data_IF_279700616368
#
_entry.id   IF_279700616368
#
_cell.length_a   1.000
_cell.length_b   1.000
_cell.length_c   1.000
_cell.angle_alpha   90.00
_cell.angle_beta   90.00
_cell.angle_gamma   90.00
#
_symmetry.space_group_name_H-M   'P 1'
#
loop_
_entity.id
_entity.type
_entity.pdbx_description
1 polymer ?
#
# COMPACT_ATOMS: atom_id res chain seq x y z
N UNK A 1 -19.08 -19.72 -33.14
CA UNK A 1 -18.95 -19.47 -31.61
C UNK A 1 -17.46 -19.01 -31.62
N UNK A 2 -17.79 -17.59 -31.15
CA UNK A 2 -16.65 -16.50 -30.73
C UNK A 2 -15.61 -16.94 -30.11
N UNK A 3 -14.09 -17.50 -30.51
CA UNK A 3 -12.83 -18.09 -29.84
C UNK A 3 -12.66 -17.19 -28.23
N UNK A 4 -12.51 -15.94 -28.68
CA UNK A 4 -12.14 -14.76 -27.91
C UNK A 4 -12.64 -14.60 -26.71
N UNK A 5 -14.12 -15.30 -26.75
CA UNK A 5 -14.64 -15.28 -25.04
C UNK A 5 -14.06 -16.53 -24.35
N UNK A 6 -13.68 -17.32 -24.99
CA UNK A 6 -12.90 -18.23 -24.29
C UNK A 6 -12.16 -18.29 -23.33
N UNK A 7 -10.98 -17.07 -23.52
CA UNK A 7 -10.14 -16.43 -23.15
C UNK A 7 -9.93 -15.13 -22.27
N UNK A 8 -11.38 -14.67 -22.00
CA UNK A 8 -11.61 -13.41 -21.41
C UNK A 8 -12.16 -13.51 -20.04
N UNK A 9 -11.75 -14.65 -19.21
CA UNK A 9 -12.61 -14.50 -18.13
C UNK A 9 -11.45 -14.49 -16.79
N UNK A 10 -11.94 -13.01 -16.64
CA UNK A 10 -11.03 -12.53 -15.81
C UNK A 10 -11.52 -13.29 -14.13
N UNK A 11 -10.68 -14.04 -13.77
CA UNK A 11 -10.75 -15.20 -12.42
C UNK A 11 -11.01 -13.87 -11.51
N UNK A 12 -11.06 -12.64 -11.21
CA UNK A 12 -11.59 -11.80 -10.21
C UNK A 12 -12.26 -11.26 -10.23
N UNK A 13 -13.04 -11.05 -9.60
CA UNK A 13 -14.89 -9.83 -9.97
C UNK A 13 -14.26 -8.48 -9.18
N UNK A 14 -13.70 -8.62 -8.08
CA UNK A 14 -12.70 -7.27 -7.41
C UNK A 14 -11.64 -7.06 -7.26
N UNK A 15 -10.60 -6.72 -7.80
CA UNK A 15 -9.43 -6.01 -7.56
C UNK A 15 -9.34 -5.05 -6.64
N UNK A 16 -8.38 -4.49 -5.26
CA UNK A 16 -8.34 -3.78 -4.30
C UNK A 16 -6.60 -3.36 -5.00
N UNK A 17 -6.09 -2.27 -4.87
CA UNK A 17 -4.55 -1.12 -5.34
C UNK A 17 -4.25 -0.82 -4.14
N UNK A 18 -3.50 -1.16 -3.07
CA UNK A 18 -3.20 0.19 -2.20
C UNK A 18 -1.83 0.52 -2.40
N UNK A 19 -1.73 1.87 -2.53
CA UNK A 19 -0.91 2.14 -2.50
C UNK A 19 0.78 2.40 -1.16
N UNK A 20 1.57 3.23 -1.92
CA UNK A 20 2.64 3.43 -0.94
C UNK A 20 2.00 4.77 0.42
N UNK A 21 2.72 5.26 0.97
CA UNK A 21 2.58 7.03 1.68
C UNK A 21 2.61 6.74 3.00
N UNK A 22 3.21 5.35 3.76
CA UNK A 22 4.11 5.52 5.03
C UNK A 22 2.82 5.80 5.73
N UNK A 23 2.95 6.22 7.51
CA UNK A 23 1.40 6.41 7.98
C UNK A 23 0.13 6.64 7.60
N UNK A 24 0.43 7.34 6.05
CA UNK A 24 -1.08 7.85 5.48
C UNK A 24 -1.23 6.32 5.11
N UNK A 25 -0.85 5.29 5.00
CA UNK A 25 -1.68 3.72 4.83
C UNK A 25 -2.85 3.27 5.68
N UNK A 26 -3.05 3.90 6.85
CA UNK A 26 -4.19 4.29 7.95
C UNK A 26 -5.23 4.28 7.14
N UNK A 27 -5.64 5.21 6.02
CA UNK A 27 -6.69 5.35 5.60
C UNK A 27 -6.96 4.14 4.58
N UNK A 28 -6.00 3.09 4.23
CA UNK A 28 -5.97 2.12 3.66
C UNK A 28 -7.31 0.80 4.04
N UNK A 29 -7.11 0.82 5.43
CA UNK A 29 -8.08 0.43 6.92
C UNK A 29 -9.30 0.48 6.72
N UNK A 30 -9.50 2.35 6.89
CA UNK A 30 -10.21 2.80 6.88
C UNK A 30 -11.45 2.96 5.56
N UNK A 31 -10.59 3.05 4.42
CA UNK A 31 -11.11 2.81 3.26
C UNK A 31 -12.02 1.22 3.30
N UNK A 32 -10.94 0.10 3.61
CA UNK A 32 -11.47 -1.02 3.30
C UNK A 32 -12.86 -1.21 4.72
N UNK A 33 -12.89 -1.06 5.53
CA UNK A 33 -13.88 -0.88 6.45
C UNK A 33 -15.18 -0.13 5.71
N UNK A 34 -15.03 1.12 5.39
CA UNK A 34 -16.07 1.29 4.52
C UNK A 34 -16.69 0.21 3.29
N UNK A 35 -15.86 -0.52 2.72
CA UNK A 35 -16.28 -1.21 1.48
C UNK A 35 -16.90 -2.51 1.95
N UNK A 36 -16.22 -2.86 3.72
CA UNK A 36 -16.72 -4.04 3.89
C UNK A 36 -18.47 -3.98 4.80
N UNK A 37 -18.77 -2.89 5.05
CA UNK A 37 -19.85 -2.23 5.41
C UNK A 37 -21.24 -2.14 4.39
N UNK A 38 -20.84 -1.79 2.90
CA UNK A 38 -21.33 -2.06 1.95
C UNK A 38 -21.29 -3.67 1.19
N UNK A 39 -21.03 -4.48 1.70
CA UNK A 39 -20.45 -5.49 1.37
C UNK A 39 -19.82 -5.72 0.09
N UNK A 40 -18.73 -4.83 -0.30
CA UNK A 40 -17.80 -5.03 -1.17
C UNK A 40 -16.48 -5.84 -0.78
N UNK A 41 -16.15 -6.66 -0.98
CA UNK A 41 -14.90 -7.69 -0.61
C UNK A 41 -13.43 -8.13 -1.77
N UNK A 42 -12.80 -7.87 -1.50
CA UNK A 42 -11.34 -7.77 -2.73
C UNK A 42 -11.60 -9.71 -3.07
N UNK A 43 -11.59 -9.81 -3.99
CA UNK A 43 -11.19 -11.53 -4.95
C UNK A 43 -9.19 -11.44 -4.48
N UNK A 44 -8.95 -10.50 -4.55
CA UNK A 44 -7.50 -10.24 -4.71
C UNK A 44 -6.82 -8.59 -3.98
N UNK A 45 -5.64 -8.88 -3.81
CA UNK A 45 -5.03 -7.20 -3.88
C UNK A 45 -3.72 -7.56 -4.11
N UNK A 46 -3.49 -6.51 -4.38
CA UNK A 46 -1.91 -5.45 -4.11
C UNK A 46 -1.71 -4.42 -3.71
N UNK A 47 -0.10 -4.29 -3.41
CA UNK A 47 -0.13 -3.20 -2.21
C UNK A 47 1.56 -3.33 -2.30
N UNK A 48 1.71 -1.85 -2.10
CA UNK A 48 3.51 -1.13 -2.10
C UNK A 48 3.81 -0.30 -0.95
N UNK A 49 4.99 -0.82 -0.56
CA UNK A 49 4.93 -0.18 1.32
C UNK A 49 3.88 -0.05 1.99
N UNK A 50 3.51 0.59 2.93
CA UNK A 50 2.03 1.11 3.66
C UNK A 50 1.31 -0.30 3.20
N UNK A 51 0.62 0.15 1.78
CA UNK A 51 -0.26 -0.72 1.31
C UNK A 51 -0.40 -2.11 1.35
N UNK A 52 1.28 -2.65 1.14
CA UNK A 52 1.48 -4.04 1.05
C UNK A 52 1.46 -4.54 2.99
N UNK A 53 1.76 -3.67 3.88
CA UNK A 53 1.54 -4.01 4.97
C UNK A 53 0.02 -4.33 5.46
N UNK A 54 -0.98 -3.10 5.04
CA UNK A 54 -2.79 -3.15 5.17
C UNK A 54 -2.79 -4.69 4.53
N UNK A 55 -2.29 -4.69 3.03
CA UNK A 55 -2.85 -5.64 2.30
C UNK A 55 -2.44 -6.93 2.43
N UNK A 56 -1.38 -7.70 3.70
CA UNK A 56 -1.20 -8.98 4.12
C UNK A 56 -1.64 -8.66 4.88
N UNK A 57 -1.65 -7.77 6.59
CA UNK A 57 -2.70 -8.00 7.05
C UNK A 57 -4.25 -8.54 6.89
N UNK A 58 -4.87 -7.64 6.12
CA UNK A 58 -6.32 -7.81 5.69
C UNK A 58 -6.20 -9.08 4.68
N UNK A 59 -5.47 -9.30 4.31
CA UNK A 59 -5.49 -10.78 3.50
C UNK A 59 -5.04 -12.10 4.00
N UNK A 60 -4.22 -11.98 5.68
CA UNK A 60 -4.55 -13.06 6.69
C UNK A 60 -5.38 -13.21 7.39
N UNK A 61 -6.51 -12.30 7.03
CA UNK A 61 -7.61 -12.30 8.16
C UNK A 61 -8.23 -11.34 8.90
N UNK A 62 -7.39 -10.17 9.50
CA UNK A 62 -7.22 -8.92 10.15
C UNK A 62 -8.64 -8.46 9.93
N UNK A 63 -9.30 -8.10 11.00
CA UNK A 63 -10.12 -6.77 10.37
C UNK A 63 -10.09 -5.20 10.17
N UNK A 64 -10.30 -4.28 9.62
CA UNK A 64 -9.75 -2.86 9.36
C UNK A 64 -9.37 -2.28 10.61
N UNK A 65 -10.74 -2.38 11.86
CA UNK A 65 -10.40 -1.79 13.20
C UNK A 65 -9.02 -2.85 13.55
N UNK A 66 -8.66 -4.41 13.25
CA UNK A 66 -7.68 -4.84 14.33
C UNK A 66 -6.45 -3.96 13.74
N UNK A 67 -6.36 -3.75 12.36
CA UNK A 67 -5.35 -3.91 11.41
C UNK A 67 -5.21 -2.20 12.39
N UNK A 68 -5.81 -0.93 12.61
CA UNK A 68 -5.90 0.12 13.06
C UNK A 68 -5.20 0.16 14.50
N UNK A 69 -5.55 -1.01 15.29
CA UNK A 69 -5.18 -0.92 16.67
C UNK A 69 -4.03 -1.40 16.69
N UNK A 70 -3.09 -2.29 15.62
CA UNK A 70 -1.97 -3.03 15.54
C UNK A 70 -1.18 -1.64 15.24
N UNK A 71 -1.47 -0.87 14.47
CA UNK A 71 -1.02 0.72 14.34
C UNK A 71 -0.49 1.55 15.50
N UNK A 72 -1.46 1.59 16.34
CA UNK A 72 -1.71 2.35 17.74
C UNK A 72 -0.61 1.90 18.59
N UNK A 73 -0.71 0.44 18.50
CA UNK A 73 0.05 -0.47 19.73
C UNK A 73 1.68 -0.28 18.93
N UNK A 74 1.19 0.03 18.08
CA UNK A 74 2.79 -0.35 17.10
C UNK A 74 3.59 1.63 17.24
N UNK A 75 3.80 1.84 18.63
CA UNK A 75 4.67 3.18 18.57
C UNK A 75 5.72 2.83 17.83
N UNK A 76 5.90 3.51 16.65
CA UNK A 76 6.98 3.74 15.90
C UNK A 76 8.15 3.76 16.41
N UNK A 77 8.66 4.76 17.64
CA UNK A 77 9.39 5.02 18.60
C UNK A 77 10.36 3.58 19.02
N UNK A 78 9.76 2.65 19.24
CA UNK A 78 9.85 1.06 19.24
C UNK A 78 10.63 0.24 17.90
N UNK A 79 10.06 0.71 17.00
CA UNK A 79 10.53 0.09 15.90
C UNK A 79 11.96 0.60 15.02
N UNK A 80 12.26 1.85 15.53
CA UNK A 80 13.17 2.66 15.26
C UNK A 80 14.04 3.11 16.19
N UNK A 81 14.30 1.59 17.06
CA UNK A 81 15.66 1.82 17.94
C UNK A 81 17.16 2.40 17.27
N UNK A 82 16.65 3.71 17.20
CA UNK A 82 17.97 4.69 16.20
C UNK A 82 19.33 3.98 16.74
N UNK A 83 19.78 2.97 16.05
CA UNK A 83 21.08 3.05 15.69
C UNK A 83 21.57 2.75 14.57
N UNK A 84 22.42 4.41 14.71
CA UNK A 84 23.13 4.75 12.87
C UNK A 84 23.88 3.84 13.30
N UNK A 85 23.96 3.02 12.27
CA UNK A 85 25.43 2.41 11.85
C UNK A 85 26.60 3.42 11.01
N UNK A 86 27.48 3.07 11.14
CA UNK A 86 28.63 3.78 10.44
C UNK A 86 28.21 3.79 8.95
N UNK A 87 27.38 4.10 8.49
CA UNK A 87 27.16 4.09 7.01
C UNK A 87 25.72 4.77 6.95
N UNK A 88 24.73 5.15 8.17
CA UNK A 88 23.50 5.92 8.17
C UNK A 88 22.61 5.20 7.45
N UNK A 89 22.24 3.88 7.30
CA UNK A 89 21.05 3.43 7.28
C UNK A 89 20.70 2.81 8.83
N UNK A 90 19.17 3.19 8.46
CA UNK A 90 18.25 2.01 9.60
C UNK A 90 18.20 0.32 9.68
N UNK A 91 18.32 -0.34 10.56
CA UNK A 91 18.34 -1.78 10.21
C UNK A 91 16.41 -1.78 10.08
N UNK A 92 15.39 -2.56 9.40
CA UNK A 92 14.87 -2.76 9.64
C UNK A 92 13.56 -4.41 10.13
N UNK A 93 14.89 -5.03 10.51
CA UNK A 93 14.76 -6.22 11.54
C UNK A 93 13.68 -6.05 12.04
N UNK A 94 13.44 -5.14 13.15
CA UNK A 94 12.44 -4.85 14.11
C UNK A 94 10.83 -4.83 13.72
N UNK A 95 10.74 -4.00 12.28
CA UNK A 95 9.19 -4.68 11.23
C UNK A 95 9.15 -6.00 10.91
N UNK A 96 10.28 -7.07 10.40
CA UNK A 96 10.64 -8.23 10.08
C UNK A 96 10.03 -9.02 10.90
N UNK A 97 10.82 -8.38 12.57
CA UNK A 97 10.19 -9.69 13.70
C UNK A 97 8.79 -8.99 14.26
N UNK A 98 8.09 -7.81 13.88
CA UNK A 98 6.77 -7.57 14.05
C UNK A 98 5.86 -8.64 13.01
N UNK A 99 6.23 -8.59 12.04
CA UNK A 99 5.54 -9.51 11.06
C UNK A 99 5.58 -11.00 11.20
N UNK A 100 6.60 -11.32 11.69
CA UNK A 100 7.16 -12.44 12.36
C UNK A 100 6.30 -13.42 13.27
N UNK A 101 5.34 -12.27 14.10
CA UNK A 101 5.12 -11.96 15.26
C UNK A 101 3.37 -12.12 15.34
N UNK A 102 3.15 -11.55 14.10
CA UNK A 102 1.16 -10.86 14.05
C UNK A 102 1.35 -11.78 12.27
N UNK A 103 1.59 -12.07 11.80
CA UNK A 103 1.17 -13.06 10.53
C UNK A 103 1.18 -14.38 10.93
N UNK A 104 -0.01 -14.85 10.37
CA UNK A 104 -0.07 -16.47 10.43
C UNK A 104 -0.01 -17.26 9.26
N UNK A 105 0.32 -16.91 8.29
CA UNK A 105 0.77 -17.87 7.02
C UNK A 105 1.89 -16.86 6.79
N UNK A 106 2.61 -17.76 6.07
CA UNK A 106 4.43 -17.95 6.14
C UNK A 106 4.98 -17.65 4.94
N UNK A 107 3.59 -17.69 3.83
CA UNK A 107 3.66 -18.18 2.39
C UNK A 107 2.75 -17.51 1.60
N UNK A 108 2.75 -16.73 0.37
CA UNK A 108 1.91 -15.52 -0.20
C UNK A 108 0.74 -17.31 -0.52
N UNK A 109 0.67 -18.31 -0.72
CA UNK A 109 -0.03 -19.36 -0.60
C UNK A 109 -1.44 -19.83 0.66
N UNK A 110 -0.93 -19.53 1.45
CA UNK A 110 -1.55 -19.33 2.65
C UNK A 110 -2.09 -18.76 3.22
N UNK A 111 -2.33 -17.16 2.58
CA UNK A 111 -2.96 -16.20 2.51
C UNK A 111 -4.75 -16.64 2.01
N UNK A 112 -5.78 -15.80 3.07
CA UNK A 112 -6.97 -15.79 3.06
C UNK A 112 -7.27 -15.38 1.65
N UNK A 113 -6.80 -14.40 1.17
CA UNK A 113 -7.01 -13.63 0.10
C UNK A 113 -6.24 -13.40 -0.84
N UNK A 114 -5.23 -13.49 -2.24
CA UNK A 114 -4.50 -13.58 -3.07
C UNK A 114 -4.10 -12.26 -2.84
N UNK A 115 -2.58 -11.89 -2.29
CA UNK A 115 -2.03 -10.94 -2.83
C UNK A 115 -0.76 -10.35 -3.40
N UNK A 116 -0.42 -9.42 -3.86
CA UNK A 116 0.54 -8.81 -4.70
C UNK A 116 1.64 -8.32 -4.11
N UNK A 117 2.55 -8.14 -3.76
CA UNK A 117 3.42 -7.15 -3.14
C UNK A 117 4.25 -6.71 -4.33
N UNK A 118 4.57 -5.26 -4.34
CA UNK A 118 5.68 -4.95 -5.58
C UNK A 118 6.88 -4.07 -4.65
N UNK A 119 8.01 -4.52 -5.09
CA UNK A 119 8.94 -3.83 -4.40
C UNK A 119 10.24 -3.45 -5.72
N UNK A 120 11.00 -2.74 -5.72
CA UNK A 120 11.80 -2.17 -6.47
C UNK A 120 13.32 -3.20 -6.22
N UNK A 121 13.08 -3.67 -7.81
CA UNK A 121 15.11 -4.31 -7.71
C UNK A 121 15.37 -3.53 -8.07
N UNK A 122 16.34 -2.83 -7.30
CA UNK A 122 17.93 -1.71 -7.19
C UNK A 122 18.98 -1.95 -8.28
N UNK A 123 19.24 -3.85 -8.33
CA UNK A 123 20.14 -4.18 -9.33
C UNK A 123 19.80 -3.66 -10.37
N UNK A 124 18.98 -3.85 -11.07
CA UNK A 124 18.30 -4.11 -12.57
C UNK A 124 17.52 -2.70 -12.39
N UNK A 125 17.06 -1.71 -11.79
CA UNK A 125 16.27 -1.06 -12.01
C UNK A 125 14.82 -0.94 -12.34
N UNK A 126 13.96 -2.09 -12.05
CA UNK A 126 13.08 -2.56 -12.34
C UNK A 126 11.91 -2.82 -11.45
N UNK A 127 10.54 -2.91 -11.67
CA UNK A 127 9.34 -2.96 -10.66
C UNK A 127 9.07 -4.52 -10.62
N UNK A 128 9.46 -5.06 -9.20
CA UNK A 128 8.68 -6.65 -9.09
C UNK A 128 7.28 -6.86 -8.36
N UNK A 129 7.16 -7.60 -9.33
CA UNK A 129 5.66 -8.34 -7.99
C UNK A 129 5.71 -9.09 -7.68
N UNK A 130 5.45 -9.87 -6.46
CA UNK A 130 5.82 -11.31 -5.79
C UNK A 130 4.58 -11.56 -5.64
N UNK A 131 4.29 -12.71 -5.92
CA UNK A 131 2.72 -13.65 -5.76
C UNK A 131 2.75 -15.22 -5.08
N UNK A 132 4.27 -15.41 -4.98
CA UNK A 132 4.35 -16.74 -4.14
C UNK A 132 5.57 -16.54 -3.23
N UNK A 133 5.68 -18.16 -2.34
CA UNK A 133 6.78 -18.35 -2.21
C UNK A 133 6.46 -17.55 -0.57
N UNK A 134 7.52 -17.39 0.08
CA UNK A 134 7.77 -16.56 1.43
C UNK A 134 6.74 -15.26 1.45
N UNK A 135 6.42 -15.26 2.55
CA UNK A 135 5.28 -13.94 2.34
C UNK A 135 6.21 -12.95 2.77
N UNK A 136 7.29 -12.81 4.13
CA UNK A 136 7.28 -12.18 5.07
C UNK A 136 8.31 -10.85 4.67
N UNK A 137 9.49 -11.53 3.76
CA UNK A 137 10.68 -10.40 2.88
C UNK A 137 10.13 -9.96 1.68
N UNK A 138 9.38 -10.08 1.23
CA UNK A 138 8.87 -9.06 -0.24
C UNK A 138 8.39 -7.73 0.60
N UNK A 139 7.84 -7.99 1.77
CA UNK A 139 6.81 -7.18 2.09
C UNK A 139 7.61 -6.27 3.01
N UNK A 140 9.01 -6.80 3.46
CA UNK A 140 9.84 -6.24 4.04
C UNK A 140 10.45 -5.45 3.24
N UNK A 141 10.59 -6.00 1.87
CA UNK A 141 11.70 -5.19 0.45
C UNK A 141 10.79 -4.12 0.42
N UNK A 142 9.06 -4.46 -0.08
CA UNK A 142 8.22 -3.33 -0.74
C UNK A 142 8.11 -2.03 0.46
N UNK A 143 8.96 -1.96 1.62
CA UNK A 143 9.13 -1.02 2.98
C UNK A 143 10.31 -0.27 3.09
N UNK A 144 11.25 -1.11 2.35
CA UNK A 144 12.80 -0.46 2.63
C UNK A 144 13.00 0.68 1.94
N UNK A 145 12.22 1.78 2.57
CA UNK A 145 12.35 2.88 1.73
C UNK A 145 14.07 3.38 1.88
N UNK A 146 14.15 3.84 0.20
CA UNK A 146 15.86 4.66 0.03
C UNK A 146 16.46 5.43 0.79
N UNK A 147 17.54 5.57 1.59
CA UNK A 147 18.01 6.62 2.61
C UNK A 147 17.60 6.19 4.14
N UNK A 148 16.29 5.86 4.15
CA UNK A 148 15.99 5.61 5.37
C UNK A 148 16.00 4.07 5.80
N UNK A 149 16.18 3.08 5.43
CA UNK A 149 16.27 1.35 5.32
C UNK A 149 17.94 1.03 3.87
N UNK A 150 18.32 0.38 4.96
CA UNK A 150 19.17 -0.94 4.12
C UNK A 150 18.25 -1.27 3.53
N UNK A 151 18.43 -1.83 1.52
CA UNK A 151 18.16 -2.63 1.16
C UNK A 151 17.80 -3.87 1.40
N UNK A 152 16.71 -4.47 1.25
CA UNK A 152 15.99 -5.84 1.45
C UNK A 152 17.20 -6.73 0.36
N UNK A 153 18.08 -7.81 0.71
CA UNK A 153 18.33 -8.86 -0.17
C UNK A 153 17.85 -10.41 -0.38
N UNK A 154 17.34 -10.69 -0.96
CA UNK A 154 16.23 -11.54 -1.38
C UNK A 154 17.05 -12.30 -2.73
N UNK A 155 17.06 -13.44 -2.12
CA UNK A 155 17.78 -14.56 -3.05
C UNK A 155 19.20 -13.61 -4.43
N UNK A 156 20.19 -13.19 -3.38
CA UNK A 156 21.22 -12.19 -3.71
C UNK A 156 20.98 -11.03 -4.73
N UNK A 157 19.42 -10.83 -4.66
CA UNK A 157 18.80 -9.20 -5.46
C UNK A 157 18.40 -8.42 -4.31
N UNK A 158 19.11 -7.14 -4.60
CA UNK A 158 18.68 -5.27 -3.42
C UNK A 158 17.50 -5.04 -4.00
N UNK A 159 16.82 -5.26 -2.96
CA UNK A 159 15.13 -4.59 -3.00
C UNK A 159 14.88 -3.15 -1.96
N UNK A 160 14.35 -2.68 -2.67
CA UNK A 160 14.22 -1.26 -1.87
C UNK A 160 12.28 -0.98 -2.48
N UNK A 161 12.00 -0.26 -1.47
CA UNK A 161 10.00 0.18 -1.30
C UNK A 161 9.69 -0.04 -2.84
N UNK A 162 8.86 -0.39 -3.91
CA UNK A 162 8.27 -0.34 -4.81
C UNK A 162 7.44 1.08 -4.90
N UNK A 163 7.41 2.01 -4.40
CA UNK A 163 6.96 3.36 -4.48
C UNK A 163 8.14 4.25 -5.49
N UNK A 164 9.46 3.86 -5.65
CA UNK A 164 10.52 3.95 -6.72
C UNK A 164 10.13 4.02 -7.67
N UNK A 165 10.03 2.96 -8.29
CA UNK A 165 9.08 2.95 -9.84
C UNK A 165 7.57 2.78 -9.88
N UNK A 166 6.93 2.35 -8.50
CA UNK A 166 5.39 1.75 -8.92
C UNK A 166 4.78 1.74 -7.39
N UNK A 167 4.19 3.87 -7.59
CA UNK A 167 3.56 3.46 -5.74
C UNK A 167 2.37 3.34 -5.81
N UNK A 168 1.48 3.25 -6.93
CA UNK A 168 0.44 2.68 -6.91
C UNK A 168 -0.09 1.54 -7.90
N UNK A 169 -0.15 0.27 -7.18
CA UNK A 169 0.18 -1.00 -8.25
C UNK A 169 -1.12 -1.25 -8.69
N UNK A 170 -1.58 -0.81 -9.56
CA UNK A 170 -2.96 -1.37 -10.15
C UNK A 170 -3.12 -2.09 -11.46
N UNK A 171 -1.97 -1.98 -12.41
CA UNK A 171 -1.92 -2.10 -13.04
C UNK A 171 -0.87 -3.75 -13.20
N UNK A 172 -0.80 -4.31 -11.72
CA UNK A 172 -0.38 -5.33 -11.37
C UNK A 172 -1.29 -6.35 -11.58
N UNK A 173 -2.50 -5.81 -11.50
CA UNK A 173 -3.79 -7.06 -11.29
C UNK A 173 -5.16 -6.83 -12.19
N UNK A 174 -4.72 -5.65 -13.15
CA UNK A 174 -5.69 -4.91 -13.77
C UNK A 174 -6.68 -5.94 -15.24
N UNK A 175 -5.36 -6.59 -15.57
CA UNK A 175 -5.84 -8.23 -16.50
C UNK A 175 -6.85 -8.69 -16.12
N UNK A 176 -6.89 -9.12 -14.54
CA UNK A 176 -7.42 -10.15 -14.11
C UNK A 176 -8.36 -9.74 -13.39
N UNK A 177 -8.87 -8.86 -13.27
CA UNK A 177 -10.35 -8.28 -12.59
C UNK A 177 -10.78 -7.86 -13.07
N UNK A 178 -12.08 -8.19 -13.18
CA UNK A 178 -13.51 -7.70 -14.13
C UNK A 178 -13.67 -5.78 -13.20
N UNK A 179 -13.48 -5.44 -11.94
CA UNK A 179 -13.47 -4.51 -11.78
C UNK A 179 -11.87 -4.15 -10.66
N UNK A 180 -11.99 -3.22 -10.66
CA UNK A 180 -10.69 -2.77 -10.01
C UNK A 180 -10.88 -1.33 -8.92
N UNK A 181 -11.01 -1.60 -7.75
CA UNK A 181 -10.79 -0.39 -6.47
C UNK A 181 -9.29 0.24 -6.30
N UNK A 182 -9.02 1.43 -6.69
CA UNK A 182 -7.91 1.50 -6.42
C UNK A 182 -7.65 2.75 -5.19
N UNK A 183 -7.04 2.39 -4.37
CA UNK A 183 -7.37 3.18 -3.32
C UNK A 183 -5.21 4.20 -3.08
N UNK A 184 -5.67 5.73 -3.39
CA UNK A 184 -4.84 5.99 -3.10
C UNK A 184 -3.90 7.20 -2.02
N UNK A 185 -3.38 6.49 -1.18
CA UNK A 185 -2.95 7.30 0.35
C UNK A 185 -2.27 8.40 0.10
N UNK A 186 -1.51 8.50 -1.62
CA UNK A 186 -0.73 9.56 -1.71
C UNK A 186 -0.82 11.24 -2.78
N UNK A 187 -2.46 11.53 -2.38
CA UNK A 187 -2.35 12.86 -3.06
C UNK A 187 -1.62 13.46 -2.87
N UNK A 188 -1.40 14.26 -4.47
CA UNK A 188 -0.45 15.44 -4.05
C UNK A 188 -1.02 16.69 -4.01
N UNK A 189 -0.96 17.14 -2.93
CA UNK A 189 -1.21 18.91 -2.88
C UNK A 189 -0.22 19.71 -2.80
N UNK A 190 -0.33 20.73 -3.60
CA UNK A 190 0.90 21.76 -3.76
C UNK A 190 0.54 22.71 -2.90
N UNK A 191 1.85 22.98 -1.79
CA UNK A 191 2.01 23.62 -0.45
C UNK A 191 3.91 24.15 -0.72
N UNK A 192 3.40 25.38 0.48
CA UNK A 192 4.85 26.17 0.63
C UNK A 192 6.05 25.01 1.30
N UNK A 193 6.67 25.14 1.26
CA UNK A 193 8.18 24.49 1.83
C UNK A 193 9.47 25.22 1.99
N UNK A 194 9.91 24.92 3.18
CA UNK A 194 11.11 25.26 3.74
C UNK A 194 12.28 24.45 2.50
N UNK A 195 13.02 25.04 1.73
CA UNK A 195 13.93 24.24 1.34
C UNK A 195 14.84 23.82 1.71
N UNK A 196 15.18 23.12 2.72
CA UNK A 196 16.02 22.08 3.22
C UNK A 196 16.66 20.87 2.52
N UNK A 197 17.72 20.26 3.06
CA UNK A 197 18.14 19.01 2.14
C UNK A 197 16.88 17.90 2.25
N UNK A 198 16.46 17.94 3.96
CA UNK A 198 15.69 16.89 3.77
C UNK A 198 14.03 16.99 3.66
N UNK A 199 13.93 18.43 3.10
CA UNK A 199 12.34 18.63 2.85
C UNK A 199 12.22 18.80 1.59
N UNK A 200 13.63 18.68 0.84
CA UNK A 200 13.44 18.76 -0.78
C UNK A 200 13.69 17.00 -1.28
N UNK A 201 14.03 16.39 -0.68
CA UNK A 201 14.32 15.01 -0.63
C UNK A 201 13.07 14.08 -0.17
N UNK A 202 12.27 14.76 0.50
CA UNK A 202 10.90 14.28 0.44
C UNK A 202 10.03 14.87 -0.40
N UNK A 203 10.41 15.89 -0.99
CA UNK A 203 9.26 16.15 -1.63
C UNK A 203 9.42 16.10 -3.43
N UNK A 204 11.05 15.25 -3.61
CA UNK A 204 11.44 14.63 -4.36
C UNK A 204 10.75 13.47 -4.87
N UNK A 205 10.82 12.87 -3.83
CA UNK A 205 9.92 11.20 -3.42
C UNK A 205 8.76 11.28 -3.63
N UNK A 206 7.74 12.55 -3.10
CA UNK A 206 6.41 12.86 -3.35
C UNK A 206 6.16 12.91 -5.30
N UNK A 207 7.06 13.78 -5.26
CA UNK A 207 6.91 13.70 -7.19
C UNK A 207 7.21 12.69 -7.61
N UNK A 208 8.00 11.57 -7.65
CA UNK A 208 8.26 10.59 -8.33
C UNK A 208 7.27 9.41 -8.20
N UNK A 209 6.23 9.17 -6.58
CA UNK A 209 5.31 8.64 -6.28
C UNK A 209 3.79 9.26 -6.97
N UNK A 210 3.64 10.86 -7.62
CA UNK A 210 2.94 11.41 -8.52
C UNK A 210 2.86 10.77 -10.05
N UNK A 211 4.25 10.37 -10.11
CA UNK A 211 4.90 10.63 -11.77
C UNK A 211 4.68 9.23 -12.07
N UNK A 212 4.54 8.38 -11.05
CA UNK A 212 4.50 6.90 -11.14
C UNK A 212 3.08 5.98 -11.24
N UNK A 213 2.20 7.07 -10.61
CA UNK A 213 1.03 6.75 -10.09
C UNK A 213 -0.12 6.88 -11.64
N UNK A 214 0.16 7.76 -12.19
CA UNK A 214 -0.70 8.64 -13.22
C UNK A 214 -1.17 7.46 -14.03
N UNK A 215 -0.58 6.83 -14.53
CA UNK A 215 -1.35 5.68 -15.19
C UNK A 215 -2.08 4.46 -14.50
N UNK A 216 -1.53 4.07 -13.41
CA UNK A 216 -2.47 3.22 -12.53
C UNK A 216 -3.65 3.60 -12.50
N UNK A 217 -3.94 5.19 -11.95
CA UNK A 217 -4.91 5.77 -11.57
C UNK A 217 -6.14 5.38 -12.93
N UNK A 218 -5.53 5.39 -13.76
CA UNK A 218 -6.54 5.56 -14.67
C UNK A 218 -7.31 4.32 -15.07
N UNK A 219 -6.48 3.42 -14.91
CA UNK A 219 -7.01 2.33 -14.97
C UNK A 219 -7.64 1.70 -13.90
N UNK A 220 -8.04 2.41 -13.10
CA UNK A 220 -9.53 1.92 -11.68
C UNK A 220 -10.57 2.52 -12.32
N UNK A 221 -11.43 1.17 -11.80
CA UNK A 221 -12.96 1.64 -12.25
C UNK A 221 -13.76 2.28 -11.11
N UNK A 222 -12.93 3.02 -9.93
CA UNK A 222 -13.07 3.15 -8.77
C UNK A 222 -12.17 3.95 -8.29
N UNK A 223 -11.81 5.26 -7.85
CA UNK A 223 -10.16 5.56 -7.65
C UNK A 223 -10.91 6.11 -6.36
N UNK A 224 -10.57 5.75 -5.20
CA UNK A 224 -10.37 6.56 -3.96
C UNK A 224 -9.16 6.98 -3.38
N UNK A 225 -9.31 8.58 -3.30
CA UNK A 225 -8.33 9.39 -3.42
C UNK A 225 -8.20 10.65 -2.43
N UNK A 226 -8.70 9.95 -0.81
CA UNK A 226 -8.59 11.21 0.13
C UNK A 226 -8.03 12.74 -0.02
N UNK A 227 -8.33 13.87 -0.83
CA UNK A 227 -7.67 14.60 -1.31
C UNK A 227 -6.61 15.54 0.33
N UNK A 228 -7.33 15.30 1.26
CA UNK A 228 -7.31 16.01 2.92
C UNK A 228 -5.92 15.39 3.19
N UNK A 229 -5.71 13.66 2.94
CA UNK A 229 -4.97 13.07 3.17
C UNK A 229 -3.16 14.19 2.77
N UNK A 230 -3.24 14.81 1.61
CA UNK A 230 -2.22 15.58 1.56
C UNK A 230 -1.44 16.55 2.74
N UNK A 231 -2.19 16.69 3.46
CA UNK A 231 -2.37 17.52 4.67
C UNK A 231 -1.17 16.72 5.86
N UNK A 232 -1.34 15.55 5.82
CA UNK A 232 -0.59 14.54 6.62
C UNK A 232 1.27 14.41 6.30
N UNK A 233 1.96 14.31 6.72
CA UNK A 233 3.55 13.91 6.79
C UNK A 233 3.40 11.91 6.85
N UNK A 234 4.03 11.57 5.87
CA UNK A 234 4.27 9.97 5.58
C UNK A 234 4.78 9.52 7.05
N UNK A 235 6.00 10.39 7.73
CA UNK A 235 5.94 10.01 9.45
C UNK A 235 5.40 10.21 10.60
N UNK A 236 4.05 11.04 10.05
CA UNK A 236 3.34 11.68 11.14
C UNK A 236 2.52 10.83 12.15
N UNK A 237 3.00 9.40 12.58
CA UNK A 237 2.43 8.45 13.10
C UNK A 237 1.16 8.63 14.28
N UNK A 238 1.47 9.68 15.12
CA UNK A 238 0.80 9.83 16.03
C UNK A 238 -1.09 10.24 15.18
N UNK A 239 -0.54 10.45 14.25
CA UNK A 239 -1.86 10.52 13.13
C UNK A 239 -2.66 9.58 12.96
N UNK A 240 -2.18 8.53 12.95
CA UNK A 240 -2.57 7.18 12.56
C UNK A 240 -4.69 6.87 12.39
N UNK A 241 -5.01 7.28 13.70
CA UNK A 241 -6.23 7.00 13.83
C UNK A 241 -6.95 7.79 12.98
N UNK A 242 -6.86 9.62 13.11
CA UNK A 242 -7.10 10.48 12.70
C UNK A 242 -7.36 10.45 10.91
N UNK A 243 -6.04 9.41 10.49
CA UNK A 243 -5.86 9.41 8.72
C UNK A 243 -7.15 8.09 8.51
N UNK A 244 -6.82 7.26 9.22
CA UNK A 244 -8.13 6.12 9.44
C UNK A 244 -9.20 6.27 9.44
N UNK A 245 -9.61 7.49 10.41
CA UNK A 245 -11.22 7.82 10.01
C UNK A 245 -11.40 8.55 9.09
N UNK A 246 -10.57 9.70 8.96
CA UNK A 246 -10.41 10.48 7.00
C UNK A 246 -10.90 9.20 6.41
N UNK A 247 -9.92 8.21 6.11
CA UNK A 247 -10.59 7.22 4.87
C UNK A 247 -11.97 6.60 4.90
N UNK A 248 -11.83 6.38 6.08
CA UNK A 248 -13.23 5.86 6.28
C UNK A 248 -14.63 6.41 5.75
N UNK A 249 -14.80 7.78 6.42
CA UNK A 249 -15.21 8.87 6.10
C UNK A 249 -15.80 9.32 5.07
N UNK A 250 -14.22 9.81 4.32
CA UNK A 250 -14.32 10.00 2.51
C UNK A 250 -15.01 9.25 1.99
N UNK A 251 -14.50 7.66 2.26
CA UNK A 251 -15.37 6.69 1.36
C UNK A 251 -16.88 6.82 1.68
N UNK A 252 -17.11 6.68 2.63
CA UNK A 252 -19.21 6.17 3.25
C UNK A 252 -19.62 7.76 2.36
N UNK A 253 -19.17 8.67 2.23
CA UNK A 253 -19.33 10.12 1.66
C UNK A 253 -19.42 9.86 0.07
N UNK A 254 -18.78 8.97 -0.38
CA UNK A 254 -18.66 8.54 -2.01
C UNK A 254 -19.83 7.75 -2.23
N UNK A 255 -19.42 6.56 -1.76
CA UNK A 255 -20.72 5.94 -2.11
C UNK A 255 -22.03 6.16 -1.54
N UNK A 256 -22.40 6.77 -0.88
CA UNK A 256 -23.85 7.43 -0.48
C UNK A 256 -23.96 8.26 -1.90
N UNK A 257 -23.00 9.05 -2.05
CA UNK A 257 -23.17 10.15 -3.29
C UNK A 257 -23.38 9.57 -4.67
N UNK A 258 -22.47 8.44 -4.59
CA UNK A 258 -22.67 7.35 -6.27
C UNK A 258 -24.50 6.60 -5.70
N UNK A 259 -24.91 6.28 -4.56
CA UNK A 259 -26.06 5.80 -4.83
C UNK A 259 -27.31 6.17 -4.95
N UNK A 260 -27.02 8.01 -4.68
CA UNK A 260 -28.46 8.23 -4.82
C UNK A 260 -28.26 9.32 -6.80
N UNK A 261 -27.20 9.02 -7.32
CA UNK A 261 -26.68 9.59 -8.50
C UNK A 261 -27.32 8.45 -9.40
N UNK A 262 -27.71 7.26 -8.99
CA UNK A 262 -28.30 6.26 -9.89
C UNK A 262 -29.99 6.11 -9.48
N UNK A 263 -30.60 6.96 -8.70
CA UNK A 263 -31.75 6.92 -8.33
C UNK A 263 -33.03 7.94 -9.28
N UNK A 264 -32.10 9.02 -10.35
CA UNK A 264 -32.80 9.78 -10.66
C UNK A 264 -32.05 9.40 -12.27
#
# INVERSE_FOLDING_TARGET
MNLTKLFDRKPYKIGIALSGGGIKGMCHAGVLKALEEYEIKPDIISGVSAGAVVGVLYSDGYSPDEIAKLFEDISFRNMTKIHIPNGGFFRIDTFQEFLYQRLTAKTFEELKIPLRVVATDLDKGRSVTFTSGTLIDPVVASCSIPVLFSPKVINGVHYVDGGVLKNFPVSTIRSECKKVIGINACPFVADVFKPTILNVAARSYNFMFKANSIHDKELCDLLIEPIDLGNYEIYNIDKGREIFELGYRSTLQMLVSKLNTKIV
#
